data_IF_149976658495
#
_entry.id   IF_149976658495
#
_cell.length_a   1.000
_cell.length_b   1.000
_cell.length_c   1.000
_cell.angle_alpha   90.00
_cell.angle_beta   90.00
_cell.angle_gamma   90.00
#
_symmetry.space_group_name_H-M   'P 1'
#
loop_
_entity.id
_entity.type
_entity.pdbx_description
1 polymer ?
#
# COMPACT_ATOMS: atom_id res chain seq x y z
N UNK A 1 -44.67 32.18 -55.77
CA UNK A 1 -43.69 32.41 -55.42
C UNK A 1 -42.65 31.93 -53.97
N UNK A 2 -41.98 31.01 -54.59
CA UNK A 2 -40.44 31.16 -54.09
C UNK A 2 -40.20 31.89 -53.73
N UNK A 3 -39.00 31.51 -52.64
CA UNK A 3 -38.08 30.05 -51.95
C UNK A 3 -37.52 30.57 -51.04
N UNK A 4 -37.80 29.17 -50.18
CA UNK A 4 -36.50 29.02 -48.86
C UNK A 4 -35.79 27.75 -49.01
N UNK A 5 -35.84 27.05 -49.32
CA UNK A 5 -34.85 26.06 -49.51
C UNK A 5 -33.61 26.09 -50.03
N UNK A 6 -32.74 25.77 -48.69
CA UNK A 6 -31.02 25.76 -49.01
C UNK A 6 -30.45 25.97 -47.71
N UNK A 7 -30.66 25.70 -46.57
CA UNK A 7 -29.95 25.21 -45.21
C UNK A 7 -29.75 23.79 -45.07
N UNK A 8 -29.81 22.41 -45.40
CA UNK A 8 -29.49 21.27 -45.35
C UNK A 8 -28.79 20.57 -46.14
N UNK A 9 -27.55 22.23 -46.45
CA UNK A 9 -26.22 21.62 -47.84
C UNK A 9 -24.66 21.96 -46.89
N UNK A 10 -24.87 22.27 -45.85
CA UNK A 10 -23.45 21.50 -44.98
C UNK A 10 -23.38 20.67 -43.88
N UNK A 11 -24.20 19.66 -44.19
CA UNK A 11 -23.51 18.05 -43.77
C UNK A 11 -21.85 17.84 -44.51
N UNK A 12 -20.68 18.12 -43.80
CA UNK A 12 -19.65 17.81 -44.46
C UNK A 12 -18.67 18.31 -45.03
N UNK A 13 -18.16 19.11 -44.17
CA UNK A 13 -16.61 19.94 -43.88
C UNK A 13 -16.56 20.34 -42.54
N UNK A 14 -15.69 20.11 -41.70
CA UNK A 14 -15.18 20.15 -40.37
C UNK A 14 -15.57 19.43 -39.18
N UNK A 15 -15.40 17.60 -38.97
CA UNK A 15 -13.96 17.54 -38.94
C UNK A 15 -12.82 18.56 -38.64
N UNK A 16 -12.33 19.15 -37.64
CA UNK A 16 -11.48 19.62 -37.37
C UNK A 16 -11.59 21.10 -36.32
N UNK A 17 -11.95 20.27 -34.88
CA UNK A 17 -11.39 21.37 -34.01
C UNK A 17 -10.54 20.20 -32.90
N UNK A 18 -9.30 20.06 -33.53
CA UNK A 18 -8.72 19.33 -32.74
C UNK A 18 -8.74 20.68 -30.99
N UNK A 19 -9.07 19.82 -30.56
CA UNK A 19 -9.45 19.84 -28.49
C UNK A 19 -7.83 19.23 -28.48
N UNK A 20 -6.92 20.44 -27.80
CA UNK A 20 -5.25 20.29 -27.62
C UNK A 20 -5.33 19.07 -27.07
N UNK A 21 -4.23 18.06 -27.87
CA UNK A 21 -3.68 17.06 -26.86
C UNK A 21 -3.61 17.84 -24.85
N UNK A 22 -4.00 17.17 -24.35
CA UNK A 22 -3.73 17.37 -23.16
C UNK A 22 -2.63 17.62 -22.00
N UNK A 23 -1.98 18.69 -22.44
CA UNK A 23 -0.70 18.74 -21.42
C UNK A 23 -0.66 18.37 -20.25
N UNK A 24 0.57 17.38 -19.75
CA UNK A 24 0.69 17.13 -18.93
C UNK A 24 0.82 17.86 -17.80
N UNK A 25 0.67 18.89 -17.49
CA UNK A 25 -0.01 20.13 -16.65
C UNK A 25 -1.44 20.21 -15.85
N UNK A 26 -1.98 19.75 -16.92
CA UNK A 26 -3.53 20.04 -16.53
C UNK A 26 -3.89 18.53 -16.11
N UNK A 27 -3.16 17.73 -16.36
CA UNK A 27 -3.49 16.09 -15.39
C UNK A 27 -2.75 16.70 -14.21
N UNK A 28 -1.71 17.22 -14.37
CA UNK A 28 -1.44 17.44 -12.66
C UNK A 28 -2.08 18.08 -11.72
N UNK A 29 -2.43 19.18 -12.57
CA UNK A 29 -3.76 19.97 -11.88
C UNK A 29 -5.09 19.45 -11.42
N UNK A 30 -5.43 18.42 -11.95
CA UNK A 30 -6.54 17.76 -12.13
C UNK A 30 -6.63 16.84 -11.03
N UNK A 31 -4.98 16.04 -10.86
CA UNK A 31 -4.35 14.99 -9.58
C UNK A 31 -4.34 15.72 -8.46
N UNK A 32 -3.86 16.89 -8.65
CA UNK A 32 -3.58 18.06 -7.02
C UNK A 32 -4.48 18.60 -6.74
N UNK A 33 -5.72 19.29 -7.57
CA UNK A 33 -6.87 19.59 -6.96
C UNK A 33 -8.15 18.96 -7.14
N UNK A 34 -8.14 18.58 -8.14
CA UNK A 34 -9.62 18.00 -8.83
C UNK A 34 -10.09 17.05 -7.79
N UNK A 35 -9.63 16.42 -6.12
CA UNK A 35 -10.30 15.69 -5.15
C UNK A 35 -11.11 16.22 -4.64
N UNK A 36 -12.38 17.13 -5.30
CA UNK A 36 -13.68 17.87 -4.86
C UNK A 36 -14.37 17.53 -5.98
N UNK A 37 -15.05 16.20 -5.95
CA UNK A 37 -15.99 15.31 -6.45
C UNK A 37 -17.49 15.84 -5.61
N UNK A 38 -17.83 17.26 -5.89
CA UNK A 38 -19.17 17.00 -5.42
C UNK A 38 -20.33 15.80 -6.35
N UNK A 39 -20.40 14.84 -5.55
CA UNK A 39 -21.08 13.87 -6.34
C UNK A 39 -21.93 13.29 -5.08
N UNK A 40 -23.40 13.81 -5.00
CA UNK A 40 -24.20 13.58 -3.96
C UNK A 40 -23.86 13.17 -2.65
N UNK A 41 -23.33 14.04 -1.84
CA UNK A 41 -23.35 13.81 -0.21
C UNK A 41 -24.45 13.08 0.64
N UNK A 42 -24.59 12.25 0.48
CA UNK A 42 -24.96 11.04 1.15
C UNK A 42 -24.38 11.12 2.26
N UNK A 43 -24.69 12.09 3.27
CA UNK A 43 -24.09 12.74 4.81
C UNK A 43 -23.56 11.15 5.48
N UNK A 44 -22.33 11.28 5.57
CA UNK A 44 -21.69 9.86 6.73
C UNK A 44 -23.27 9.40 8.09
N UNK A 45 -23.53 10.78 8.18
CA UNK A 45 -24.58 10.34 8.93
C UNK A 45 -25.98 9.13 8.57
N UNK A 46 -26.15 9.77 7.22
CA UNK A 46 -27.15 9.30 6.73
C UNK A 46 -26.98 7.72 6.30
N UNK A 47 -25.76 7.45 5.54
CA UNK A 47 -24.92 6.26 5.92
C UNK A 47 -25.36 5.58 6.43
N UNK A 48 -24.23 5.62 7.80
CA UNK A 48 -24.47 5.19 9.15
C UNK A 48 -25.85 4.19 9.56
N UNK A 49 -26.62 5.37 9.40
CA UNK A 49 -28.31 5.41 9.84
C UNK A 49 -29.06 4.58 8.73
N UNK A 50 -29.21 4.39 7.52
CA UNK A 50 -28.83 3.17 6.48
C UNK A 50 -28.72 2.08 6.98
N UNK A 51 -27.30 2.16 7.17
CA UNK A 51 -26.64 0.73 7.15
C UNK A 51 -27.46 -0.21 8.76
N UNK A 52 -27.06 0.75 9.78
CA UNK A 52 -28.12 0.25 11.35
C UNK A 52 -29.38 0.12 10.95
N UNK A 53 -30.36 1.02 10.39
CA UNK A 53 -31.72 0.29 10.04
C UNK A 53 -31.82 -0.57 8.91
N UNK A 54 -30.89 -0.74 8.01
CA UNK A 54 -30.93 -2.02 7.23
C UNK A 54 -30.66 -3.31 7.85
N UNK A 55 -29.73 -3.09 9.00
CA UNK A 55 -29.01 -4.20 9.77
C UNK A 55 -29.86 -4.34 10.50
N UNK A 56 -31.00 -4.17 10.99
CA UNK A 56 -32.05 -4.87 11.80
C UNK A 56 -32.29 -6.15 11.25
N UNK A 57 -31.39 -7.27 11.54
CA UNK A 57 -31.31 -8.86 11.31
C UNK A 57 -30.45 -8.64 10.57
N UNK A 58 -29.99 -10.36 9.96
CA UNK A 58 -29.70 -11.25 10.67
C UNK A 58 -28.60 -11.17 11.50
N UNK A 59 -28.13 -11.72 12.79
CA UNK A 59 -27.01 -11.89 13.76
C UNK A 59 -26.32 -12.77 12.65
N UNK A 60 -24.44 -11.65 12.56
CA UNK A 60 -24.08 -12.98 11.72
C UNK A 60 -23.17 -14.07 12.63
N UNK A 61 -23.15 -15.55 11.20
CA UNK A 61 -22.88 -16.28 12.23
C UNK A 61 -21.16 -15.79 12.32
N UNK A 62 -20.65 -16.51 13.58
CA UNK A 62 -19.23 -16.48 14.28
C UNK A 62 -18.26 -16.77 12.63
N UNK A 63 -18.30 -17.52 12.09
CA UNK A 63 -17.90 -17.88 10.56
C UNK A 63 -17.70 -16.33 9.52
N UNK A 64 -18.81 -15.74 9.76
CA UNK A 64 -18.83 -14.66 8.72
C UNK A 64 -17.62 -13.62 8.12
N UNK A 65 -17.23 -13.98 7.10
CA UNK A 65 -16.11 -13.17 6.80
C UNK A 65 -16.67 -11.49 6.49
N UNK A 66 -16.50 -10.99 7.77
CA UNK A 66 -17.07 -9.42 7.92
C UNK A 66 -16.67 -8.67 6.75
N UNK A 67 -15.87 -8.75 5.97
CA UNK A 67 -14.77 -8.00 4.80
C UNK A 67 -14.94 -8.38 3.40
N UNK A 68 -15.96 -9.55 3.46
CA UNK A 68 -16.59 -10.25 2.30
C UNK A 68 -18.03 -9.69 2.09
N UNK A 69 -18.48 -9.32 3.07
CA UNK A 69 -19.94 -8.19 3.21
C UNK A 69 -20.08 -6.92 2.62
N UNK A 70 -19.08 -6.29 3.16
CA UNK A 70 -18.36 -4.89 3.14
C UNK A 70 -17.82 -5.06 1.66
N UNK A 71 -17.27 -5.92 1.09
CA UNK A 71 -17.33 -5.82 -0.71
C UNK A 71 -18.35 -6.17 -1.45
N UNK A 72 -19.34 -6.73 -0.88
CA UNK A 72 -20.71 -7.03 -1.79
C UNK A 72 -21.60 -5.63 -1.79
N UNK A 73 -21.31 -5.47 -0.21
CA UNK A 73 -22.34 -4.22 -0.22
C UNK A 73 -21.74 -2.63 -0.24
N UNK A 74 -20.57 -2.98 -1.33
CA UNK A 74 -19.52 -1.44 -1.47
C UNK A 74 -20.70 -0.44 -2.56
N UNK A 75 -21.27 -1.03 -2.95
CA UNK A 75 -22.31 0.01 -4.17
C UNK A 75 -23.38 0.85 -2.97
N UNK A 76 -23.80 -0.25 -1.81
CA UNK A 76 -24.69 0.45 -1.27
C UNK A 76 -24.62 1.67 0.48
N UNK A 77 -22.88 0.79 0.12
CA UNK A 77 -22.12 2.15 1.56
C UNK A 77 -20.76 2.17 1.35
N UNK A 78 -20.80 3.17 0.30
CA UNK A 78 -19.52 3.34 -0.25
C UNK A 78 -18.47 4.27 0.81
N UNK A 79 -18.76 5.10 1.63
CA UNK A 79 -18.04 5.86 2.79
C UNK A 79 -17.59 4.58 3.65
N UNK A 80 -18.39 3.89 4.41
CA UNK A 80 -18.11 3.37 5.31
C UNK A 80 -16.87 1.96 4.74
N UNK A 81 -17.18 1.58 3.28
CA UNK A 81 -16.52 0.76 2.88
C UNK A 81 -15.22 1.51 2.75
N UNK A 82 -15.02 2.37 2.43
CA UNK A 82 -13.67 3.03 1.84
C UNK A 82 -12.82 3.36 3.09
N UNK A 83 -13.70 3.88 4.48
CA UNK A 83 -12.83 4.30 5.68
C UNK A 83 -12.12 2.71 6.01
N UNK A 84 -13.10 1.55 5.96
CA UNK A 84 -12.19 0.32 6.73
C UNK A 84 -11.26 0.14 5.29
N UNK A 85 -11.56 0.04 4.43
CA UNK A 85 -10.33 -0.24 3.12
C UNK A 85 -9.08 0.27 3.81
N UNK A 86 -8.90 2.10 3.94
CA UNK A 86 -8.54 3.03 4.44
C UNK A 86 -7.41 2.77 5.82
N UNK A 87 -8.49 2.14 6.85
CA UNK A 87 -7.89 1.34 8.23
C UNK A 87 -7.07 0.51 8.10
N UNK A 88 -7.21 -0.47 7.19
CA UNK A 88 -6.81 -1.70 7.20
C UNK A 88 -5.43 -1.36 6.26
N UNK A 89 -5.50 -0.69 5.00
CA UNK A 89 -3.61 -0.16 4.59
C UNK A 89 -3.05 0.34 5.40
N UNK A 90 -3.58 1.12 5.98
CA UNK A 90 -2.76 1.83 7.20
C UNK A 90 -1.98 0.68 8.28
N UNK A 91 -3.45 -0.21 8.76
CA UNK A 91 -2.74 -1.46 9.83
C UNK A 91 -1.42 -2.31 8.96
N UNK A 92 -1.71 -2.58 7.98
CA UNK A 92 -0.98 -3.53 7.05
C UNK A 92 0.45 -2.64 7.04
N UNK A 93 0.78 -1.13 6.62
CA UNK A 93 1.75 -0.49 6.83
C UNK A 93 2.81 0.07 7.79
N UNK A 94 2.11 -0.24 8.99
CA UNK A 94 2.16 -0.42 10.54
C UNK A 94 3.05 -1.55 10.28
N UNK A 95 2.34 -3.17 10.20
CA UNK A 95 2.74 -4.59 10.46
C UNK A 95 3.97 -4.51 9.70
N UNK A 96 4.04 -4.13 8.17
CA UNK A 96 5.24 -4.54 7.12
C UNK A 96 6.29 -3.38 7.70
N UNK A 97 5.99 -2.05 8.45
CA UNK A 97 7.23 -1.56 9.51
C UNK A 97 7.97 -2.06 10.77
N UNK A 98 6.75 -2.96 11.43
CA UNK A 98 7.07 -3.70 12.41
C UNK A 98 8.06 -4.87 12.08
N UNK A 99 7.50 -5.72 10.97
CA UNK A 99 8.76 -6.58 10.77
C UNK A 99 9.61 -5.97 9.83
N UNK A 100 10.06 -5.33 9.08
CA UNK A 100 11.46 -4.96 8.72
C UNK A 100 12.18 -4.61 10.19
N UNK A 101 11.60 -3.96 10.88
CA UNK A 101 11.99 -3.23 12.34
C UNK A 101 13.28 -4.68 13.25
N UNK A 102 11.95 -5.51 12.82
CA UNK A 102 12.54 -6.86 13.42
C UNK A 102 13.68 -7.70 12.69
N UNK A 103 13.38 -7.62 11.04
CA UNK A 103 14.56 -8.19 10.59
C UNK A 103 16.14 -7.85 10.19
N UNK A 104 15.78 -6.58 10.70
CA UNK A 104 17.04 -5.62 10.95
C UNK A 104 17.44 -5.67 11.88
N UNK A 105 16.75 -6.09 13.15
CA UNK A 105 17.44 -6.30 14.29
C UNK A 105 18.28 -7.53 14.44
N UNK A 106 17.24 -8.69 13.74
CA UNK A 106 18.02 -10.00 13.64
C UNK A 106 19.19 -10.36 13.38
N UNK A 107 19.04 -9.96 11.98
CA UNK A 107 20.22 -9.77 10.76
C UNK A 107 21.45 -9.11 11.52
N UNK A 108 21.72 -7.84 12.58
CA UNK A 108 22.65 -7.25 13.31
C UNK A 108 22.94 -8.06 14.45
N UNK A 109 22.21 -8.98 15.15
CA UNK A 109 22.63 -9.83 15.61
C UNK A 109 23.14 -11.01 15.35
N UNK A 110 23.06 -11.30 13.89
CA UNK A 110 23.67 -12.43 12.96
C UNK A 110 25.17 -12.05 12.84
N UNK A 111 25.44 -10.81 12.69
CA UNK A 111 26.34 -10.00 12.08
C UNK A 111 27.17 -9.96 13.46
N UNK A 112 26.97 -9.64 14.52
CA UNK A 112 27.90 -9.85 15.80
C UNK A 112 28.17 -10.88 16.38
N UNK A 113 27.48 -11.56 15.94
CA UNK A 113 27.43 -13.25 16.77
C UNK A 113 28.34 -13.71 15.90
N UNK A 114 28.35 -13.66 14.35
CA UNK A 114 29.76 -14.20 13.17
C UNK A 114 30.87 -13.61 13.14
N UNK A 115 30.80 -12.17 13.96
CA UNK A 115 32.56 -11.65 14.69
C UNK A 115 32.74 -12.42 15.64
N UNK A 116 32.31 -12.64 17.10
CA UNK A 116 32.48 -12.99 17.80
C UNK A 116 33.07 -14.06 17.65
N UNK A 117 32.36 -15.42 16.95
CA UNK A 117 33.19 -16.27 16.20
C UNK A 117 33.93 -16.81 16.01
N UNK A 118 34.20 -15.84 15.10
CA UNK A 118 35.50 -15.56 14.09
C UNK A 118 36.63 -15.13 14.63
N UNK A 119 36.19 -14.17 15.48
CA UNK A 119 37.53 -13.55 16.58
C UNK A 119 38.01 -14.83 17.86
N UNK A 120 36.83 -15.45 18.23
CA UNK A 120 36.60 -16.43 19.10
C UNK A 120 38.03 -17.69 18.65
N UNK A 121 37.81 -17.72 17.21
CA UNK A 121 38.47 -18.67 16.70
C UNK A 121 40.12 -18.07 16.00
N UNK A 122 39.88 -16.91 16.04
CA UNK A 122 41.40 -16.38 16.04
C UNK A 122 42.66 -16.61 16.93
N UNK A 123 41.51 -16.25 17.91
CA UNK A 123 42.10 -16.24 19.63
C UNK A 123 42.88 -17.42 19.97
N UNK A 124 41.92 -19.01 19.74
CA UNK A 124 41.91 -19.99 20.00
C UNK A 124 42.91 -20.52 18.73
N UNK A 125 43.57 -20.18 17.46
CA UNK A 125 44.47 -20.50 16.41
C UNK A 125 45.41 -19.77 16.85
N UNK A 126 45.66 -18.80 17.75
CA UNK A 126 46.76 -18.28 18.32
C UNK A 126 47.51 -18.88 19.57
N UNK A 127 46.67 -19.32 20.97
CA UNK A 127 47.12 -20.08 21.69
C UNK A 127 47.50 -21.30 21.33
N UNK A 128 46.53 -22.21 19.98
CA UNK A 128 47.61 -23.07 19.75
C UNK A 128 49.00 -23.03 18.86
N UNK A 129 48.96 -22.15 18.15
CA UNK A 129 50.47 -21.88 17.75
C UNK A 129 51.23 -21.76 18.84
N UNK A 130 50.95 -20.76 20.37
CA UNK A 130 52.07 -20.88 21.13
C UNK A 130 52.15 -21.89 21.62
N UNK A 131 51.25 -23.00 22.31
CA UNK A 131 51.97 -24.08 22.85
C UNK A 131 52.51 -24.99 21.66
N UNK A 132 52.61 -24.87 20.53
CA UNK A 132 53.60 -25.18 19.74
C UNK A 132 54.73 -24.71 20.22
N UNK A 133 54.81 -23.37 19.85
CA UNK A 133 56.18 -22.44 20.56
C UNK A 133 56.74 -23.38 21.67
N UNK A 134 56.10 -23.57 22.45
CA UNK A 134 56.36 -23.79 23.74
C UNK A 134 56.93 -25.26 23.88
N UNK A 135 56.39 -25.59 23.27
CA UNK A 135 56.76 -27.44 23.40
C UNK A 135 58.30 -27.48 22.54
N UNK A 136 58.45 -26.99 21.66
CA UNK A 136 59.45 -26.70 20.71
C UNK A 136 60.76 -26.64 21.24
N UNK A 137 60.75 -25.31 21.95
CA UNK A 137 61.75 -24.53 23.20
C UNK A 137 61.96 -25.69 23.86
N UNK A 138 61.33 -26.17 24.95
CA UNK A 138 61.28 -27.14 25.91
C UNK A 138 61.69 -28.47 25.16
N UNK A 139 62.30 -28.80 24.19
CA UNK A 139 63.03 -30.04 23.56
C UNK A 139 64.28 -29.85 23.16
N UNK A 140 64.77 -28.78 23.02
CA UNK A 140 66.26 -28.05 22.63
C UNK A 140 66.81 -27.74 23.59
N UNK A 141 66.60 -27.68 25.00
CA UNK A 141 67.26 -27.27 26.59
C UNK A 141 67.19 -28.72 27.21
#
# INVERSE_FOLDING_TARGET
>A
MIKINEYMKNATIANELELPEETTTFRFIRKVFGSGNNQNKINDIDEINNYFNESIAPVLPESANIYKRWHTNKNSFPILTNQQIEKRKKEKKIEKKKERKRERKEERKRRREKRRGREQKRREKERERERKREKKKGKEG
#
